data_IF_814661550989
#
_entry.id   IF_814661550989
#
_cell.length_a   1.000
_cell.length_b   1.000
_cell.length_c   1.000
_cell.angle_alpha   90.00
_cell.angle_beta   90.00
_cell.angle_gamma   90.00
#
_symmetry.space_group_name_H-M   'P 1'
#
loop_
_entity.id
_entity.type
_entity.pdbx_description
1 polymer ?
#
# COMPACT_ATOMS: atom_id res chain seq x y z
N UNK A 1 11.62 -26.02 -14.12
CA UNK A 1 12.22 -24.95 -14.71
C UNK A 1 12.05 -23.91 -13.88
N UNK A 2 12.91 -23.09 -13.16
CA UNK A 2 12.86 -22.05 -12.62
C UNK A 2 13.07 -20.71 -13.66
N UNK A 3 12.51 -19.42 -13.56
CA UNK A 3 12.40 -18.36 -14.66
C UNK A 3 12.88 -17.65 -13.69
N UNK A 4 14.08 -17.15 -13.05
CA UNK A 4 14.71 -15.99 -12.60
C UNK A 4 14.83 -14.95 -13.02
N UNK A 5 13.35 -13.76 -12.86
CA UNK A 5 13.47 -12.68 -13.85
C UNK A 5 14.16 -11.45 -12.21
N UNK A 6 15.46 -11.45 -12.13
CA UNK A 6 15.92 -10.12 -11.47
C UNK A 6 15.43 -8.84 -12.11
N UNK A 7 14.73 -8.11 -11.15
CA UNK A 7 14.30 -6.57 -10.67
C UNK A 7 14.64 -6.01 -12.14
N UNK A 8 13.26 -5.56 -12.12
CA UNK A 8 12.70 -4.57 -12.86
C UNK A 8 13.32 -3.26 -12.17
N UNK A 9 14.17 -2.64 -12.68
CA UNK A 9 14.39 -1.17 -11.96
C UNK A 9 13.53 -0.28 -11.05
N UNK A 10 12.80 -0.32 -9.78
CA UNK A 10 12.45 0.65 -8.98
C UNK A 10 13.45 1.55 -9.18
N UNK A 11 12.71 2.92 -9.48
CA UNK A 11 13.48 4.01 -9.33
C UNK A 11 12.64 4.73 -8.24
N UNK A 12 13.94 4.17 -6.40
CA UNK A 12 13.87 4.50 -5.52
C UNK A 12 14.95 6.36 -5.41
N UNK A 13 13.89 6.75 -5.61
CA UNK A 13 14.46 8.57 -5.73
C UNK A 13 14.44 8.99 -4.16
N UNK A 14 15.43 9.61 -3.63
CA UNK A 14 15.53 10.71 -2.28
C UNK A 14 15.51 11.75 -2.73
N UNK A 15 14.05 12.55 -2.75
CA UNK A 15 13.87 13.57 -2.52
C UNK A 15 13.90 14.69 -1.54
N UNK A 16 14.18 15.55 -1.76
CA UNK A 16 13.99 16.69 -0.38
C UNK A 16 12.75 18.02 -0.69
N UNK A 17 11.97 17.86 0.53
CA UNK A 17 10.72 19.07 0.04
C UNK A 17 11.52 20.29 0.35
N UNK A 18 10.67 21.60 0.26
CA UNK A 18 11.09 22.52 0.06
C UNK A 18 11.72 23.24 1.01
N UNK A 19 11.44 22.23 2.32
CA UNK A 19 11.73 22.69 3.89
C UNK A 19 12.65 22.14 3.79
N UNK A 20 14.17 21.20 3.14
CA UNK A 20 14.68 20.24 3.41
C UNK A 20 14.45 18.98 4.57
N UNK A 21 13.20 18.93 4.15
CA UNK A 21 12.52 17.22 4.93
C UNK A 21 13.26 15.91 4.20
N UNK A 22 13.36 15.14 4.39
CA UNK A 22 13.61 13.96 3.96
C UNK A 22 12.49 13.04 3.37
N UNK A 23 12.46 12.85 2.02
CA UNK A 23 10.90 12.97 1.19
C UNK A 23 11.64 11.18 0.29
N UNK A 24 10.94 10.22 0.43
CA UNK A 24 11.57 8.94 0.40
C UNK A 24 10.49 9.27 -1.27
N UNK A 25 10.78 9.23 -2.46
CA UNK A 25 9.84 9.13 -3.21
C UNK A 25 10.13 7.77 -4.50
N UNK A 26 8.97 6.95 -4.46
CA UNK A 26 9.75 5.71 -5.38
C UNK A 26 8.05 5.66 -6.80
N UNK A 27 8.53 6.17 -7.70
CA UNK A 27 7.51 6.23 -8.78
C UNK A 27 7.20 4.38 -8.92
N UNK A 28 7.43 3.50 -8.75
CA UNK A 28 7.36 2.04 -9.12
C UNK A 28 7.85 1.37 -7.61
N UNK A 29 6.99 1.90 -6.54
CA UNK A 29 7.53 1.10 -4.82
C UNK A 29 7.09 0.21 -5.10
N UNK A 30 7.66 -1.03 -4.92
CA UNK A 30 7.13 -2.68 -4.22
C UNK A 30 6.34 -2.04 -3.20
N UNK A 31 5.45 -2.08 -2.81
CA UNK A 31 4.82 -2.17 -1.50
C UNK A 31 3.54 -3.07 -1.68
N UNK A 32 2.91 -3.60 -0.57
CA UNK A 32 2.00 -4.94 -0.53
C UNK A 32 0.75 -3.44 -0.11
N UNK A 33 0.28 -3.79 -0.94
CA UNK A 33 -1.37 -3.57 -0.68
C UNK A 33 -2.51 -4.88 -0.03
N UNK A 34 -3.09 -4.01 1.36
CA UNK A 34 -4.40 -4.85 1.58
C UNK A 34 -5.12 -3.83 2.12
N UNK A 35 -5.98 -4.13 1.90
CA UNK A 35 -7.79 -3.64 3.16
C UNK A 35 -8.27 -4.71 3.68
N UNK A 36 -9.06 -3.88 4.72
CA UNK A 36 -9.78 -4.97 5.54
C UNK A 36 -11.13 -3.89 5.52
N UNK A 37 -12.32 -4.34 5.39
CA UNK A 37 -13.43 -3.98 5.47
C UNK A 37 -13.96 -4.12 7.27
N UNK A 38 -14.41 -3.38 8.11
CA UNK A 38 -15.46 -3.42 9.20
C UNK A 38 -16.40 -2.99 8.95
N UNK A 39 -17.79 -4.27 9.54
CA UNK A 39 -18.84 -3.61 9.91
C UNK A 39 -19.33 -3.52 10.78
N UNK A 40 -19.41 -2.00 11.61
CA UNK A 40 -19.98 -2.25 12.74
C UNK A 40 -21.32 -1.64 12.62
N UNK A 41 -22.63 -2.02 13.63
CA UNK A 41 -23.69 -1.96 13.21
C UNK A 41 -24.05 -0.71 13.00
N UNK A 42 -23.43 1.05 12.32
CA UNK A 42 -24.11 1.56 12.27
C UNK A 42 -23.28 2.53 11.04
N UNK A 43 -21.95 1.74 10.40
CA UNK A 43 -20.89 2.08 9.73
C UNK A 43 -20.00 1.60 9.06
N UNK A 44 -19.69 1.10 7.69
CA UNK A 44 -18.59 0.44 7.48
C UNK A 44 -17.44 1.83 7.58
N UNK A 45 -16.36 0.48 7.88
CA UNK A 45 -14.93 1.52 7.53
C UNK A 45 -13.82 0.83 6.74
N UNK A 46 -13.49 1.14 5.43
CA UNK A 46 -12.56 0.56 4.87
C UNK A 46 -10.98 0.99 5.61
N UNK A 47 -10.11 -0.09 5.79
CA UNK A 47 -8.71 0.30 6.08
C UNK A 47 -7.86 -0.49 5.35
N UNK A 48 -7.04 0.49 4.61
CA UNK A 48 -5.99 0.51 3.60
C UNK A 48 -4.88 0.62 4.29
N UNK A 49 -4.28 -0.44 3.84
CA UNK A 49 -2.79 -0.75 4.34
C UNK A 49 -1.51 -0.66 3.32
N UNK A 50 -0.34 -0.59 3.64
CA UNK A 50 0.77 0.08 2.88
C UNK A 50 1.98 -0.51 3.31
N UNK A 51 2.60 -1.52 3.32
CA UNK A 51 3.42 -2.56 3.81
C UNK A 51 4.96 -2.38 2.57
N UNK A 52 6.23 -1.53 2.88
CA UNK A 52 7.04 -1.03 1.89
C UNK A 52 7.65 -2.34 1.70
N UNK A 53 8.06 -3.44 0.34
CA UNK A 53 8.94 -4.75 0.04
C UNK A 53 9.98 -4.52 -0.05
N UNK A 54 10.99 -3.27 0.19
CA UNK A 54 12.30 -2.83 0.31
C UNK A 54 13.71 -3.40 1.43
N UNK A 55 12.82 -4.74 2.18
CA UNK A 55 12.97 -5.51 3.08
C UNK A 55 12.93 -4.87 4.59
N UNK A 56 12.45 -3.42 4.49
CA UNK A 56 12.31 -2.89 5.84
C UNK A 56 10.87 -3.10 6.49
N UNK A 57 10.14 -4.03 5.99
CA UNK A 57 8.88 -4.43 6.13
C UNK A 57 8.37 -4.80 7.40
N UNK A 58 9.55 -5.00 7.94
CA UNK A 58 8.89 -5.48 10.10
C UNK A 58 8.49 -4.37 10.23
N UNK A 59 8.74 -2.99 10.20
CA UNK A 59 8.77 -2.04 11.08
C UNK A 59 8.18 -0.31 10.79
N UNK A 60 8.51 -0.05 9.52
CA UNK A 60 7.46 1.06 8.62
C UNK A 60 6.65 0.27 7.82
N UNK A 61 5.17 0.44 8.34
CA UNK A 61 3.53 0.29 7.92
C UNK A 61 3.00 1.69 7.86
N UNK A 62 1.79 1.73 6.88
CA UNK A 62 1.25 2.78 6.77
C UNK A 62 -0.23 2.42 6.47
N UNK A 63 -1.13 3.13 7.50
CA UNK A 63 -2.67 2.90 7.11
C UNK A 63 -3.32 3.96 7.09
N UNK A 64 -4.69 3.84 5.74
CA UNK A 64 -5.36 4.89 6.21
C UNK A 64 -6.69 3.75 6.26
N UNK A 65 -7.61 5.04 6.97
CA UNK A 65 -8.67 4.41 7.75
C UNK A 65 -10.27 5.34 6.88
N UNK A 66 -10.35 4.70 6.31
CA UNK A 66 -11.59 5.43 4.99
C UNK A 66 -12.98 5.35 5.81
N UNK A 67 -12.94 6.46 6.93
CA UNK A 67 -14.57 6.23 7.33
C UNK A 67 -15.54 6.92 6.14
N UNK A 68 -17.21 6.52 6.19
CA UNK A 68 -18.00 6.99 5.27
C UNK A 68 -17.20 9.09 4.79
N UNK A 69 -17.38 10.04 6.05
CA UNK A 69 -16.87 11.21 6.51
C UNK A 69 -15.70 11.73 5.21
N UNK A 70 -14.61 11.08 5.74
CA UNK A 70 -13.33 10.96 5.04
C UNK A 70 -13.28 10.77 3.91
N UNK A 71 -14.17 9.03 3.35
CA UNK A 71 -14.40 8.60 1.82
C UNK A 71 -15.47 10.32 0.90
N UNK A 72 -15.98 10.21 1.30
CA UNK A 72 -16.79 11.73 1.05
C UNK A 72 -16.35 12.89 0.95
N UNK A 73 -15.27 13.27 1.46
CA UNK A 73 -14.39 14.68 1.74
C UNK A 73 -13.61 14.31 0.35
N UNK A 74 -13.09 13.12 0.55
CA UNK A 74 -11.84 12.87 -0.55
C UNK A 74 -12.92 12.78 -2.25
N UNK A 75 -13.74 12.26 -2.24
CA UNK A 75 -14.59 12.53 -3.19
C UNK A 75 -15.02 13.73 -4.04
N UNK A 76 -15.20 14.18 -3.09
CA UNK A 76 -15.66 15.94 -3.19
C UNK A 76 -14.36 16.21 -4.15
N UNK A 77 -13.23 16.60 -3.06
CA UNK A 77 -12.14 17.15 -3.65
C UNK A 77 -11.17 16.87 -4.72
N UNK A 78 -11.48 15.60 -4.17
CA UNK A 78 -10.90 15.14 -5.75
C UNK A 78 -11.67 14.81 -7.27
N UNK A 79 -12.89 15.00 -7.20
CA UNK A 79 -14.02 14.98 -7.64
C UNK A 79 -14.32 13.57 -8.63
N UNK A 80 -13.63 11.99 -7.43
CA UNK A 80 -14.28 10.93 -7.80
C UNK A 80 -15.72 10.41 -7.87
N UNK A 81 -15.54 9.69 -8.92
CA UNK A 81 -16.64 9.14 -9.20
C UNK A 81 -17.27 7.72 -8.64
N UNK A 82 -16.41 7.44 -8.16
CA UNK A 82 -16.96 5.75 -6.84
C UNK A 82 -18.05 6.38 -6.20
N UNK A 83 -18.51 5.43 -5.34
CA UNK A 83 -19.89 5.47 -4.93
C UNK A 83 -19.51 5.12 -3.20
N UNK A 84 -18.29 4.17 -3.01
CA UNK A 84 -18.26 3.46 -1.88
C UNK A 84 -16.80 3.57 -1.41
N UNK A 85 -16.26 3.68 -0.40
CA UNK A 85 -14.75 3.83 0.29
C UNK A 85 -14.38 1.96 0.39
N UNK A 86 -15.00 1.23 0.07
CA UNK A 86 -14.83 0.10 -0.47
C UNK A 86 -14.56 -0.19 -2.19
N UNK A 87 -14.90 0.57 -2.93
CA UNK A 87 -14.69 0.65 -4.28
C UNK A 87 -13.53 1.72 -4.46
N UNK A 88 -13.27 2.69 -3.36
CA UNK A 88 -11.90 3.30 -3.43
C UNK A 88 -10.55 2.33 -3.60
N UNK A 89 -11.05 1.96 -2.39
CA UNK A 89 -10.01 0.86 -1.78
C UNK A 89 -9.84 0.04 -2.99
N UNK A 90 -10.84 -0.73 -3.58
CA UNK A 90 -10.27 -1.79 -4.92
C UNK A 90 -9.77 -0.85 -5.97
N UNK A 91 -10.29 0.20 -6.34
CA UNK A 91 -9.46 0.48 -7.51
C UNK A 91 -8.19 0.99 -7.18
N UNK A 92 -8.25 1.27 -5.68
CA UNK A 92 -6.58 1.90 -5.71
C UNK A 92 -5.79 0.66 -5.97
N UNK A 93 -6.25 -0.66 -4.95
CA UNK A 93 -5.13 -2.00 -5.30
C UNK A 93 -5.22 -2.43 -6.71
N UNK A 94 -6.29 -2.05 -7.65
CA UNK A 94 -6.34 -2.06 -9.04
C UNK A 94 -4.81 -1.70 -9.83
N UNK A 95 -5.03 0.01 -9.36
CA UNK A 95 -4.33 0.77 -9.80
C UNK A 95 -2.73 0.63 -9.62
N UNK A 96 -2.48 -0.08 -8.72
CA UNK A 96 -1.21 -0.48 -7.76
C UNK A 96 -1.01 -1.58 -8.39
N UNK A 97 -1.29 -2.50 -8.74
CA UNK A 97 -1.75 -3.83 -9.35
C UNK A 97 -0.84 -3.74 -10.89
N UNK A 98 -1.55 -2.49 -12.04
CA UNK A 98 -1.30 -2.14 -12.78
C UNK A 98 0.11 -1.57 -12.86
N UNK A 99 0.69 -0.05 -12.14
CA UNK A 99 2.07 0.13 -11.96
C UNK A 99 2.75 -0.85 -11.34
N UNK A 100 2.39 -1.78 -10.61
CA UNK A 100 3.69 -2.85 -10.62
C UNK A 100 4.10 -4.02 -11.74
N UNK A 101 3.23 -3.86 -13.09
CA UNK A 101 3.26 -4.31 -14.22
C UNK A 101 4.16 -4.09 -15.45
N UNK A 102 4.04 -2.20 -15.02
CA UNK A 102 4.85 -1.12 -15.57
C UNK A 102 3.41 -0.87 -16.78
N UNK A 103 2.38 -1.01 -16.42
CA UNK A 103 0.87 -0.50 -17.15
C UNK A 103 0.67 0.89 -16.68
N UNK A 104 0.90 1.64 -15.70
CA UNK A 104 0.38 2.71 -15.00
C UNK A 104 1.74 3.00 -14.15
N UNK A 105 1.78 4.44 -13.24
CA UNK A 105 2.22 5.43 -12.29
C UNK A 105 1.77 5.45 -11.26
N UNK A 106 1.98 4.81 -10.22
CA UNK A 106 1.98 5.09 -8.39
C UNK A 106 3.33 5.72 -7.78
N UNK A 107 2.71 7.06 -7.23
CA UNK A 107 3.57 7.43 -6.60
C UNK A 107 3.82 7.33 -5.14
N UNK A 108 4.46 6.81 -3.71
CA UNK A 108 4.14 7.23 -2.98
C UNK A 108 5.34 8.17 -2.47
N UNK A 109 5.19 8.95 -1.78
CA UNK A 109 5.80 9.99 -1.05
C UNK A 109 5.59 10.06 0.47
N UNK A 110 6.88 8.97 1.16
CA UNK A 110 7.21 9.02 2.74
C UNK A 110 7.23 10.23 3.11
N UNK A 111 7.04 10.61 4.59
CA UNK A 111 7.77 11.69 5.68
C UNK A 111 7.99 11.04 6.89
N UNK A 112 9.06 10.29 6.54
CA UNK A 112 9.89 10.17 8.09
C UNK A 112 9.58 10.92 9.30
N UNK A 113 9.24 11.77 9.09
CA UNK A 113 9.41 13.23 10.28
C UNK A 113 8.29 13.14 10.98
N UNK A 114 6.96 13.20 9.97
CA UNK A 114 5.41 13.22 10.12
C UNK A 114 5.15 12.12 10.47
N UNK A 115 5.83 10.80 10.05
CA UNK A 115 5.25 9.35 9.98
C UNK A 115 4.08 9.67 8.84
N UNK A 116 3.95 10.61 8.17
CA UNK A 116 2.90 10.60 7.06
C UNK A 116 3.22 10.06 5.81
N UNK A 117 2.36 9.56 5.05
CA UNK A 117 2.64 8.83 3.42
C UNK A 117 1.65 9.62 2.81
N UNK A 118 1.90 9.61 1.41
CA UNK A 118 1.12 10.06 0.69
C UNK A 118 0.87 9.47 -0.91
N UNK A 119 0.13 8.72 -1.07
CA UNK A 119 0.07 7.91 -2.18
C UNK A 119 -0.90 8.51 -3.70
N UNK A 120 0.02 8.82 -4.92
CA UNK A 120 -0.69 9.07 -5.72
C UNK A 120 -0.40 7.90 -6.91
N UNK A 121 -2.14 8.22 -7.36
CA UNK A 121 -2.48 7.19 -8.55
C UNK A 121 -2.14 8.31 -9.48
N UNK A 122 -0.83 8.08 -10.91
CA UNK A 122 -0.74 9.12 -11.89
C UNK A 122 -1.23 8.26 -13.16
N UNK A 123 -2.10 8.77 -14.03
CA UNK A 123 -2.19 8.38 -15.43
C UNK A 123 -1.78 9.14 -16.42
N UNK A 124 -1.34 8.58 -17.63
CA UNK A 124 -0.40 9.46 -18.72
C UNK A 124 -1.89 10.09 -19.86
N UNK A 125 -2.05 11.29 -19.98
CA UNK A 125 -2.76 11.40 -20.91
C UNK A 125 -2.98 12.62 -22.06
N UNK A 126 -2.48 12.12 -22.99
CA UNK A 126 -2.11 12.90 -24.37
C UNK A 126 -0.38 13.61 -24.17
N UNK A 127 0.60 13.14 -23.28
CA UNK A 127 1.62 13.98 -23.19
C UNK A 127 2.07 14.15 -21.76
N UNK A 128 0.59 14.10 -20.81
CA UNK A 128 1.27 14.81 -19.77
C UNK A 128 0.65 14.25 -18.42
N UNK A 129 1.25 13.81 -17.42
CA UNK A 129 0.83 12.64 -16.29
C UNK A 129 -0.12 13.78 -15.30
N UNK A 130 -1.13 13.17 -15.19
CA UNK A 130 -1.92 13.56 -14.05
C UNK A 130 -2.25 12.55 -13.02
N UNK A 131 -2.15 13.21 -11.79
CA UNK A 131 -2.72 12.56 -10.82
C UNK A 131 -4.57 12.52 -10.73
N UNK A 132 -4.18 11.05 -10.58
CA UNK A 132 -6.23 10.56 -10.66
C UNK A 132 -6.77 10.23 -9.48
N UNK A 133 -5.70 10.30 -8.41
CA UNK A 133 -6.54 9.94 -7.13
C UNK A 133 -5.16 9.25 -6.38
N UNK A 134 -5.76 10.27 -4.85
CA UNK A 134 -4.75 10.65 -3.75
C UNK A 134 -5.26 10.30 -2.89
N UNK A 135 -4.39 9.51 -2.08
CA UNK A 135 -4.56 8.84 -0.54
C UNK A 135 -3.38 9.14 0.18
N UNK A 136 -3.97 9.86 1.57
CA UNK A 136 -2.99 10.17 3.01
C UNK A 136 -2.99 8.68 4.08
N UNK A 137 -1.91 8.70 4.02
CA UNK A 137 -1.89 7.28 5.09
C UNK A 137 -1.15 8.18 6.29
N UNK A 138 -0.91 7.42 7.74
CA UNK A 138 -0.38 7.71 8.65
C UNK A 138 0.45 6.37 9.01
N UNK A 139 1.79 6.11 9.63
CA UNK A 139 2.54 4.93 9.98
C UNK A 139 1.70 4.49 11.14
N UNK A 140 1.56 3.43 11.00
CA UNK A 140 1.04 2.15 12.27
C UNK A 140 2.09 2.80 13.31
N UNK A 141 1.56 2.95 14.72
CA UNK A 141 2.12 2.55 16.03
C UNK A 141 3.04 1.07 16.39
N UNK A 142 3.66 1.36 16.93
CA UNK A 142 4.22 -0.28 17.48
C UNK A 142 3.81 -1.64 17.90
N UNK A 143 2.69 -1.10 18.34
CA UNK A 143 1.74 -1.88 18.85
C UNK A 143 0.78 -2.94 18.16
N UNK A 144 0.24 -1.72 16.83
CA UNK A 144 -0.43 -2.17 15.17
C UNK A 144 0.33 -3.20 14.60
N UNK A 145 1.51 -2.41 14.31
CA UNK A 145 2.67 -3.31 13.51
C UNK A 145 3.32 -4.61 14.72
N UNK A 146 3.08 -4.73 15.60
CA UNK A 146 3.78 -5.62 15.88
C UNK A 146 2.80 -7.07 16.34
N UNK A 147 0.81 -6.53 16.58
CA UNK A 147 0.23 -7.23 16.65
C UNK A 147 -0.03 -7.85 14.87
N UNK A 148 0.43 -7.32 13.77
CA UNK A 148 -0.05 -7.49 12.33
C UNK A 148 0.82 -8.56 11.86
N UNK A 149 2.62 -8.18 12.82
CA UNK A 149 3.67 -9.20 11.95
C UNK A 149 3.14 -10.67 12.74
N UNK A 150 2.53 -10.41 13.95
CA UNK A 150 2.30 -11.55 15.18
C UNK A 150 1.57 -12.28 14.09
N UNK A 151 0.00 -11.90 13.82
CA UNK A 151 -0.54 -12.68 12.62
C UNK A 151 -0.02 -13.19 11.45
N UNK A 152 0.83 -12.13 10.56
CA UNK A 152 1.45 -12.82 9.66
C UNK A 152 2.42 -14.06 9.98
N UNK A 153 3.45 -14.06 10.77
CA UNK A 153 4.07 -14.85 11.14
C UNK A 153 3.31 -16.18 11.43
N UNK A 154 2.10 -16.18 12.43
CA UNK A 154 0.95 -16.88 12.49
C UNK A 154 0.50 -17.83 11.45
N UNK A 155 0.03 -17.16 10.56
CA UNK A 155 -0.27 -17.36 9.10
C UNK A 155 0.38 -18.26 8.14
N UNK A 156 2.06 -17.82 8.53
CA UNK A 156 2.92 -18.48 7.42
C UNK A 156 3.72 -20.03 8.43
N UNK A 157 3.48 -19.99 9.85
CA UNK A 157 4.09 -21.44 10.54
C UNK A 157 2.37 -22.22 10.17
N UNK A 158 1.42 -21.70 10.24
CA UNK A 158 0.52 -22.91 9.58
C UNK A 158 0.52 -23.20 7.78
N UNK A 159 0.92 -21.68 6.87
CA UNK A 159 1.06 -22.37 5.82
C UNK A 159 2.30 -23.87 5.70
N UNK A 160 3.40 -23.13 6.58
CA UNK A 160 4.69 -23.93 6.53
C UNK A 160 4.21 -25.61 6.96
N UNK A 161 3.33 -25.92 8.28
CA UNK A 161 2.37 -26.96 8.80
C UNK A 161 1.74 -27.87 7.42
N UNK A 162 1.42 -26.56 6.64
CA UNK A 162 0.13 -27.94 5.64
C UNK A 162 1.10 -27.60 4.31
N UNK A 163 1.81 -27.49 4.11
CA UNK A 163 2.96 -27.89 3.18
C UNK A 163 4.03 -29.10 3.56
N UNK A 164 4.51 -29.16 4.86
CA UNK A 164 5.27 -30.46 5.56
C UNK A 164 4.65 -31.59 5.34
N UNK A 165 2.47 -31.50 6.08
CA UNK A 165 1.95 -32.07 5.96
C UNK A 165 1.73 -33.25 4.42
N UNK A 166 1.58 -31.76 3.16
CA UNK A 166 1.71 -32.70 2.09
C UNK A 166 2.75 -32.87 0.94
N UNK A 167 3.94 -32.81 2.02
CA UNK A 167 4.95 -32.85 1.15
C UNK A 167 6.28 -33.51 1.82
N UNK A 168 5.80 -33.91 3.04
CA UNK A 168 7.16 -34.25 4.03
C UNK A 168 7.20 -33.25 4.60
N UNK A 169 8.24 -33.46 5.40
CA UNK A 169 9.59 -32.29 5.89
C UNK A 169 10.63 -31.68 5.20
N UNK A 170 10.14 -30.24 4.98
CA UNK A 170 11.14 -29.76 4.02
C UNK A 170 12.35 -29.56 4.63
N UNK A 171 13.51 -30.50 4.82
CA UNK A 171 15.23 -30.46 5.26
C UNK A 171 15.51 -29.65 4.50
N UNK A 172 16.31 -28.76 5.27
CA UNK A 172 16.96 -27.65 5.09
C UNK A 172 18.32 -28.54 4.63
#
# INVERSE_FOLDING_TARGET
MATSRVARATLDVRGYAADGSAHRVSARASFEYAYETREDDANATVRVMLTPSDGRATFARYACALTRERFETMRREQSLTLRTARECAETCGRALEKAARGEGLAVLACDAKSGKARLEIVEEYANRLVSVMEMEFEMMDDVEVRARVSEEYGRMKRTLAAYEAKFGRLEA
#
